data_IF_235885981077
#
_entry.id   IF_235885981077
#
_cell.length_a   1.000
_cell.length_b   1.000
_cell.length_c   1.000
_cell.angle_alpha   90.00
_cell.angle_beta   90.00
_cell.angle_gamma   90.00
#
_symmetry.space_group_name_H-M   'P 1'
#
loop_
_entity.id
_entity.type
_entity.pdbx_description
1 polymer ?
#
# COMPACT_ATOMS: atom_id res chain seq x y z
N UNK A 1 -65.44 182.95 37.10
CA UNK A 1 -64.30 182.41 37.81
C UNK A 1 -64.49 180.88 38.68
N UNK A 2 -66.10 180.38 38.65
CA UNK A 2 -66.66 179.35 39.32
C UNK A 2 -66.52 177.99 38.33
N UNK A 3 -67.15 178.41 37.15
CA UNK A 3 -66.88 177.27 35.85
C UNK A 3 -65.52 176.76 35.19
N UNK A 4 -64.31 178.23 35.38
CA UNK A 4 -63.39 177.16 34.99
C UNK A 4 -62.43 176.15 36.12
N UNK A 5 -62.70 176.78 37.60
CA UNK A 5 -62.08 175.50 38.52
C UNK A 5 -62.63 174.22 38.39
N UNK A 6 -64.27 174.14 38.42
CA UNK A 6 -65.06 172.91 37.94
C UNK A 6 -64.69 172.40 36.71
N UNK A 7 -64.38 172.28 35.53
CA UNK A 7 -63.82 171.99 34.65
C UNK A 7 -62.24 171.65 34.68
N UNK A 8 -61.55 171.97 35.51
CA UNK A 8 -60.23 171.50 35.82
C UNK A 8 -60.65 170.31 37.07
N UNK A 9 -61.79 170.34 37.48
CA UNK A 9 -61.89 169.45 38.65
C UNK A 9 -62.35 168.06 37.93
N UNK A 10 -63.02 168.58 37.18
CA UNK A 10 -63.28 167.40 36.34
C UNK A 10 -62.63 166.78 35.57
N UNK A 11 -61.91 167.65 35.02
CA UNK A 11 -60.69 166.83 33.79
C UNK A 11 -59.38 166.17 34.93
N UNK A 12 -59.33 166.85 36.26
CA UNK A 12 -58.17 165.86 37.06
C UNK A 12 -58.81 164.85 37.74
N UNK A 13 -59.90 164.67 37.85
CA UNK A 13 -60.82 163.24 37.97
C UNK A 13 -61.20 162.52 37.10
N UNK A 14 -61.63 162.70 35.53
CA UNK A 14 -60.93 162.20 34.49
C UNK A 14 -59.72 161.07 34.06
N UNK A 15 -58.73 162.70 34.44
CA UNK A 15 -57.43 161.70 34.53
C UNK A 15 -56.99 161.14 35.67
N UNK A 16 -57.50 161.17 36.41
CA UNK A 16 -57.82 159.81 37.49
C UNK A 16 -58.59 158.70 37.55
N UNK A 17 -59.10 159.00 36.83
CA UNK A 17 -60.07 157.43 36.57
C UNK A 17 -59.61 157.13 34.82
N UNK A 18 -59.12 157.61 33.99
CA UNK A 18 -58.39 157.32 33.07
C UNK A 18 -56.99 156.01 33.50
N UNK A 19 -56.56 156.82 34.43
CA UNK A 19 -55.34 156.42 35.14
C UNK A 19 -55.51 154.91 35.79
N UNK A 20 -56.72 155.00 36.63
CA UNK A 20 -57.33 153.83 37.18
C UNK A 20 -57.90 152.54 36.16
N UNK A 21 -57.84 153.10 35.21
CA UNK A 21 -58.14 152.52 34.41
C UNK A 21 -57.08 152.11 33.37
N UNK A 22 -56.05 152.75 33.01
CA UNK A 22 -55.39 152.18 32.61
C UNK A 22 -54.28 151.20 33.72
N UNK A 23 -54.07 151.41 34.63
CA UNK A 23 -53.45 150.20 35.76
C UNK A 23 -54.14 149.21 36.23
N UNK A 24 -55.70 149.06 35.93
CA UNK A 24 -56.74 148.29 36.03
C UNK A 24 -56.55 147.42 34.74
N UNK A 25 -56.70 147.61 33.49
CA UNK A 25 -56.27 147.45 32.13
C UNK A 25 -54.71 146.71 32.32
N UNK A 26 -53.84 147.26 32.76
CA UNK A 26 -52.33 146.87 32.93
C UNK A 26 -52.49 145.55 33.75
N UNK A 27 -52.91 145.41 34.92
CA UNK A 27 -52.96 143.95 36.12
C UNK A 27 -54.34 143.34 35.34
N UNK A 28 -54.95 143.34 35.26
CA UNK A 28 -55.56 142.74 33.92
C UNK A 28 -54.71 142.17 32.97
N UNK A 29 -54.35 143.08 32.06
CA UNK A 29 -53.28 142.20 31.10
C UNK A 29 -52.06 141.49 31.56
N UNK A 30 -51.62 141.57 33.03
CA UNK A 30 -50.74 140.62 33.59
C UNK A 30 -51.49 139.60 34.00
N UNK A 31 -52.38 139.56 34.66
CA UNK A 31 -53.33 138.35 35.62
C UNK A 31 -53.14 137.58 33.90
N UNK A 32 -53.96 138.01 32.65
CA UNK A 32 -54.34 137.11 31.58
C UNK A 32 -53.04 136.31 31.27
N UNK A 33 -52.09 137.37 31.07
CA UNK A 33 -50.55 137.00 30.23
C UNK A 33 -50.12 135.68 31.67
N UNK A 34 -50.31 135.52 32.63
CA UNK A 34 -50.20 134.13 33.89
C UNK A 34 -50.87 133.51 33.57
N UNK A 35 -52.18 133.82 33.39
CA UNK A 35 -52.98 132.52 33.24
C UNK A 35 -53.07 131.92 31.59
N UNK A 36 -52.41 132.70 31.00
CA UNK A 36 -51.82 131.91 29.50
C UNK A 36 -50.47 131.46 29.78
N UNK A 37 -49.36 131.75 30.66
CA UNK A 37 -48.51 130.97 30.78
C UNK A 37 -48.70 129.82 31.68
N UNK A 38 -49.56 129.89 32.56
CA UNK A 38 -49.83 128.67 33.12
C UNK A 38 -50.76 127.72 32.58
N UNK A 39 -51.20 128.44 31.57
CA UNK A 39 -52.22 127.21 30.77
C UNK A 39 -51.45 126.66 29.73
N UNK A 40 -50.35 127.02 28.96
CA UNK A 40 -49.04 127.09 28.60
C UNK A 40 -47.96 125.47 29.42
N UNK A 41 -47.97 126.06 30.11
CA UNK A 41 -47.17 125.29 30.84
C UNK A 41 -47.96 123.59 31.64
N UNK A 42 -49.04 124.03 31.59
CA UNK A 42 -50.14 122.62 32.15
C UNK A 42 -50.31 121.89 30.94
N UNK A 43 -50.49 122.73 29.69
CA UNK A 43 -50.50 122.08 28.13
C UNK A 43 -49.26 121.06 27.81
N UNK A 44 -48.18 121.74 27.88
CA UNK A 44 -46.54 121.04 28.03
C UNK A 44 -46.21 120.51 29.03
N UNK A 45 -47.06 120.31 30.33
CA UNK A 45 -46.85 119.13 31.39
C UNK A 45 -47.58 117.78 30.75
N UNK A 46 -49.16 118.31 30.18
CA UNK A 46 -49.89 117.08 30.06
C UNK A 46 -49.00 116.64 28.71
N UNK A 47 -48.82 116.99 27.48
CA UNK A 47 -47.93 116.50 26.65
C UNK A 47 -46.74 116.04 27.08
N UNK A 48 -46.09 116.14 27.60
CA UNK A 48 -44.92 115.41 28.00
C UNK A 48 -45.41 114.00 28.79
N UNK A 49 -46.62 114.48 29.83
CA UNK A 49 -47.06 112.95 30.23
C UNK A 49 -47.24 112.14 29.69
N UNK A 50 -48.63 112.08 28.47
CA UNK A 50 -48.82 111.85 27.78
C UNK A 50 -47.75 110.93 26.39
N UNK A 51 -46.96 111.84 26.71
CA UNK A 51 -45.35 111.17 25.27
C UNK A 51 -44.67 110.34 26.18
N UNK A 52 -44.63 110.37 27.75
CA UNK A 52 -43.98 109.09 28.27
C UNK A 52 -44.54 108.54 28.92
N UNK A 53 -45.81 108.55 28.52
CA UNK A 53 -46.93 107.29 28.73
C UNK A 53 -46.72 106.28 27.66
N UNK A 54 -46.73 107.35 26.13
CA UNK A 54 -46.90 106.71 24.82
C UNK A 54 -45.50 105.85 24.81
N UNK A 55 -44.39 106.24 25.24
CA UNK A 55 -42.81 105.79 24.98
C UNK A 55 -43.35 104.91 26.21
N UNK A 56 -43.09 104.51 27.24
CA UNK A 56 -43.52 103.32 28.27
C UNK A 56 -44.37 102.50 27.78
N UNK A 57 -45.78 102.32 27.38
CA UNK A 57 -46.35 101.44 26.81
C UNK A 57 -45.73 100.94 25.06
N UNK A 58 -45.07 101.71 24.42
CA UNK A 58 -44.59 101.20 23.33
C UNK A 58 -43.45 100.51 23.46
N UNK A 59 -42.61 100.58 25.02
CA UNK A 59 -41.58 99.65 25.36
C UNK A 59 -41.71 98.85 26.20
N UNK A 60 -42.93 98.20 26.85
CA UNK A 60 -43.11 97.35 27.21
C UNK A 60 -44.09 96.57 25.96
N UNK A 61 -44.70 96.95 24.99
CA UNK A 61 -44.83 96.20 24.22
C UNK A 61 -44.04 95.50 23.41
N UNK A 62 -42.87 96.49 23.20
CA UNK A 62 -41.51 95.59 22.41
C UNK A 62 -41.12 94.61 23.53
N UNK A 63 -41.16 94.95 24.97
CA UNK A 63 -40.55 93.64 25.57
C UNK A 63 -41.63 92.70 25.24
N UNK A 64 -42.75 92.53 25.38
CA UNK A 64 -43.81 91.78 25.33
C UNK A 64 -43.92 90.56 24.18
N UNK A 65 -43.32 91.69 23.16
CA UNK A 65 -42.96 91.19 21.76
C UNK A 65 -41.40 90.34 21.58
N UNK A 66 -40.54 90.88 22.18
CA UNK A 66 -39.30 90.02 22.46
C UNK A 66 -39.29 88.61 23.53
N UNK A 67 -40.28 88.53 24.46
CA UNK A 67 -40.67 87.68 25.10
C UNK A 67 -41.24 86.54 24.69
N UNK A 68 -42.16 86.56 24.43
CA UNK A 68 -43.09 85.68 23.22
C UNK A 68 -42.36 85.08 21.81
N UNK A 69 -41.64 86.12 21.70
CA UNK A 69 -40.88 85.59 20.60
C UNK A 69 -39.45 84.36 20.99
N UNK A 70 -39.06 84.97 22.30
CA UNK A 70 -38.32 83.77 23.55
C UNK A 70 -39.00 82.66 23.78
N UNK A 71 -39.73 82.54 23.97
CA UNK A 71 -40.66 81.84 24.37
C UNK A 71 -41.56 80.89 23.39
N UNK A 72 -41.48 81.12 22.07
CA UNK A 72 -42.02 80.38 21.03
C UNK A 72 -40.88 79.67 20.42
N UNK A 73 -39.37 80.32 20.48
CA UNK A 73 -38.14 79.73 20.14
C UNK A 73 -37.91 78.60 21.33
N UNK A 74 -37.89 78.80 22.39
CA UNK A 74 -37.73 77.89 23.15
C UNK A 74 -38.83 76.93 22.90
N UNK A 75 -40.08 76.65 22.86
CA UNK A 75 -40.70 75.80 22.57
C UNK A 75 -40.53 75.15 20.93
N UNK A 76 -40.31 75.41 20.08
CA UNK A 76 -39.52 74.87 18.91
C UNK A 76 -38.81 74.43 19.24
N UNK A 77 -37.49 74.64 20.01
CA UNK A 77 -35.94 74.15 20.27
C UNK A 77 -36.69 72.74 21.37
N UNK A 78 -37.28 72.78 22.17
CA UNK A 78 -38.08 71.69 22.68
C UNK A 78 -38.49 70.98 21.63
N UNK A 79 -39.79 71.04 21.20
CA UNK A 79 -40.24 69.88 20.03
C UNK A 79 -38.83 69.66 19.44
N UNK A 80 -38.24 69.92 18.89
CA UNK A 80 -37.12 69.23 18.01
C UNK A 80 -36.15 68.60 18.53
N UNK A 81 -36.20 68.86 19.98
CA UNK A 81 -35.32 67.84 20.88
C UNK A 81 -36.39 66.80 21.01
N UNK A 82 -37.47 66.34 21.55
CA UNK A 82 -38.67 65.24 21.75
C UNK A 82 -38.64 64.80 20.12
N UNK A 83 -38.48 65.58 19.21
CA UNK A 83 -38.94 64.58 17.77
C UNK A 83 -37.24 63.73 17.67
N UNK A 84 -36.48 64.42 17.80
CA UNK A 84 -34.75 63.58 17.34
C UNK A 84 -34.52 62.49 18.85
N UNK A 85 -35.25 62.84 19.86
CA UNK A 85 -34.89 61.88 20.99
C UNK A 85 -36.00 60.25 20.64
N UNK A 86 -37.30 61.13 20.04
CA UNK A 86 -38.20 59.66 19.60
C UNK A 86 -37.63 59.26 18.68
N UNK A 87 -37.01 59.63 17.56
CA UNK A 87 -36.56 59.24 16.55
C UNK A 87 -35.37 58.27 16.65
N UNK A 88 -34.27 58.57 17.83
CA UNK A 88 -33.76 57.84 18.27
C UNK A 88 -34.48 56.51 19.17
N UNK A 89 -34.94 56.54 19.61
CA UNK A 89 -35.77 55.46 20.71
C UNK A 89 -36.25 54.59 19.47
N UNK A 90 -37.30 54.70 18.32
CA UNK A 90 -37.59 53.97 17.42
C UNK A 90 -36.38 53.71 16.58
N UNK A 91 -34.99 54.58 16.37
CA UNK A 91 -33.91 53.50 15.37
C UNK A 91 -33.37 52.79 16.92
N UNK A 92 -33.43 52.57 17.96
CA UNK A 92 -32.67 51.65 18.81
C UNK A 92 -33.76 50.33 19.07
N UNK A 93 -34.86 50.77 19.55
CA UNK A 93 -35.80 49.44 19.55
C UNK A 93 -35.90 48.87 17.91
N UNK A 94 -35.81 49.57 16.75
CA UNK A 94 -35.70 49.02 15.50
C UNK A 94 -34.29 48.13 15.32
N UNK A 95 -33.48 48.71 15.84
CA UNK A 95 -32.35 48.01 15.53
C UNK A 95 -32.48 46.82 16.92
N UNK A 96 -32.23 47.04 17.92
CA UNK A 96 -32.31 45.91 18.74
C UNK A 96 -33.60 44.33 18.30
N UNK A 97 -34.49 44.88 17.37
CA UNK A 97 -35.81 43.84 16.99
C UNK A 97 -34.84 43.35 16.15
N UNK A 98 -34.42 43.71 15.06
CA UNK A 98 -33.90 42.96 13.95
C UNK A 98 -32.08 42.53 14.23
N UNK A 99 -31.67 42.90 14.86
CA UNK A 99 -30.49 42.23 16.09
C UNK A 99 -31.14 40.95 16.63
N UNK A 100 -32.72 41.13 17.42
CA UNK A 100 -33.31 39.33 18.07
C UNK A 100 -33.68 38.58 17.02
N UNK A 101 -34.26 39.27 15.44
CA UNK A 101 -34.75 38.62 14.63
C UNK A 101 -33.38 37.67 13.98
N UNK A 102 -32.60 38.66 13.78
CA UNK A 102 -31.17 37.96 12.82
C UNK A 102 -30.65 36.65 13.66
N UNK A 103 -30.39 36.76 15.27
CA UNK A 103 -30.22 36.33 16.28
C UNK A 103 -31.23 34.89 16.15
N UNK A 104 -32.39 34.93 15.92
CA UNK A 104 -33.08 33.91 15.99
C UNK A 104 -33.31 33.22 14.33
N UNK A 105 -33.07 33.66 13.30
CA UNK A 105 -33.32 33.30 12.41
C UNK A 105 -31.76 32.13 11.97
N UNK A 106 -30.57 32.94 12.74
CA UNK A 106 -29.40 32.12 12.74
C UNK A 106 -29.48 30.98 13.78
N UNK A 107 -30.28 31.01 14.72
CA UNK A 107 -30.89 29.90 15.85
C UNK A 107 -30.82 28.83 14.74
N UNK A 108 -32.29 28.96 14.40
CA UNK A 108 -33.05 28.24 13.72
C UNK A 108 -32.32 27.73 12.14
N UNK A 109 -31.53 28.53 11.37
CA UNK A 109 -30.51 27.60 10.68
C UNK A 109 -29.43 26.77 10.88
N UNK A 110 -28.97 27.31 12.59
CA UNK A 110 -28.10 26.37 13.04
C UNK A 110 -28.86 24.81 13.56
N UNK A 111 -30.56 24.95 13.81
CA UNK A 111 -30.80 23.95 14.49
C UNK A 111 -31.75 23.02 12.92
N UNK A 112 -31.48 23.80 11.85
CA UNK A 112 -31.93 22.77 10.96
C UNK A 112 -30.47 22.04 10.30
N UNK A 113 -29.41 22.75 10.32
CA UNK A 113 -28.23 21.98 10.28
C UNK A 113 -28.17 21.00 10.46
N UNK A 114 -27.77 21.45 11.90
CA UNK A 114 -27.79 19.87 13.08
C UNK A 114 -28.57 18.69 12.56
N UNK A 115 -29.88 18.96 12.84
CA UNK A 115 -30.72 17.94 12.16
C UNK A 115 -30.17 17.37 10.88
N UNK A 116 -30.12 17.84 9.62
CA UNK A 116 -29.88 17.83 8.50
C UNK A 116 -28.62 16.61 8.61
N UNK A 117 -27.83 17.05 9.26
CA UNK A 117 -26.40 16.15 9.58
C UNK A 117 -26.74 15.25 10.33
N UNK A 118 -27.66 15.27 11.76
CA UNK A 118 -27.20 14.57 12.37
C UNK A 118 -28.45 12.86 11.60
N UNK A 119 -29.33 13.49 10.70
CA UNK A 119 -29.85 12.50 9.96
C UNK A 119 -29.01 12.15 9.16
N UNK A 120 -28.50 12.63 8.22
CA UNK A 120 -27.25 11.54 7.22
C UNK A 120 -26.19 11.13 8.20
N UNK A 121 -25.87 11.16 8.93
CA UNK A 121 -25.08 10.16 9.98
C UNK A 121 -25.24 9.24 10.05
N UNK A 122 -27.18 8.93 11.04
CA UNK A 122 -27.32 8.12 11.16
C UNK A 122 -27.61 7.14 9.79
N UNK A 123 -28.06 7.96 8.53
CA UNK A 123 -28.08 6.87 7.64
C UNK A 123 -26.93 6.35 6.76
N UNK A 124 -25.80 6.88 6.94
CA UNK A 124 -24.78 6.66 6.66
C UNK A 124 -24.12 5.18 7.35
N UNK A 125 -24.14 5.67 8.63
CA UNK A 125 -24.03 4.62 10.04
C UNK A 125 -25.05 3.36 9.72
N UNK A 126 -26.12 3.22 9.35
CA UNK A 126 -27.16 2.10 8.89
C UNK A 126 -26.68 1.71 7.95
N UNK A 127 -25.91 2.55 6.63
CA UNK A 127 -25.13 1.88 5.32
C UNK A 127 -24.29 1.09 5.69
N UNK A 128 -23.17 1.75 6.62
CA UNK A 128 -22.28 1.16 7.07
C UNK A 128 -22.34 -0.64 7.31
N UNK A 129 -22.84 -0.37 8.60
CA UNK A 129 -23.65 -1.79 9.43
C UNK A 129 -24.16 -2.85 8.08
N UNK A 130 -24.87 -2.35 7.49
CA UNK A 130 -25.70 -3.63 6.57
C UNK A 130 -24.63 -3.69 5.40
N UNK A 131 -23.57 -2.99 4.68
CA UNK A 131 -22.54 -3.15 4.28
C UNK A 131 -21.47 -3.96 5.23
N UNK A 132 -21.33 -4.01 6.12
CA UNK A 132 -20.10 -4.69 7.41
C UNK A 132 -20.53 -6.22 7.62
N UNK A 133 -22.29 -6.13 7.59
CA UNK A 133 -23.03 -7.59 7.37
C UNK A 133 -22.26 -8.38 6.45
N UNK A 134 -23.12 -7.66 5.29
CA UNK A 134 -22.97 -8.37 3.90
C UNK A 134 -21.42 -8.85 3.26
N UNK A 135 -20.71 -7.85 3.94
CA UNK A 135 -19.08 -8.54 4.02
C UNK A 135 -18.70 -9.34 4.55
N UNK A 136 -19.16 -9.90 5.45
CA UNK A 136 -18.95 -10.92 6.71
C UNK A 136 -20.03 -12.14 5.73
N UNK A 137 -20.97 -11.63 5.75
CA UNK A 137 -21.30 -13.12 5.03
C UNK A 137 -20.76 -13.66 4.20
N UNK A 138 -20.43 -12.75 3.09
CA UNK A 138 -19.73 -12.88 1.83
C UNK A 138 -18.21 -13.16 2.44
N UNK A 139 -17.71 -13.10 3.23
CA UNK A 139 -16.47 -13.72 3.59
C UNK A 139 -16.78 -15.43 3.77
N UNK A 140 -17.58 -15.44 5.14
CA UNK A 140 -17.99 -16.87 5.40
C UNK A 140 -18.60 -17.56 4.11
N UNK A 141 -19.13 -17.06 2.93
CA UNK A 141 -19.68 -17.84 1.56
C UNK A 141 -17.94 -18.68 1.20
N UNK A 142 -17.30 -17.71 0.89
CA UNK A 142 -16.13 -17.69 0.40
C UNK A 142 -15.38 -18.90 1.00
N UNK A 143 -15.59 -18.64 2.35
CA UNK A 143 -14.60 -19.93 3.12
C UNK A 143 -15.02 -20.93 2.91
N UNK A 144 -16.13 -21.49 3.49
CA UNK A 144 -17.43 -22.16 2.82
C UNK A 144 -16.80 -22.91 1.78
N UNK A 145 -17.17 -22.17 0.67
CA UNK A 145 -16.77 -22.50 -0.57
C UNK A 145 -15.18 -23.30 -0.91
N UNK A 146 -14.20 -22.39 -0.38
CA UNK A 146 -13.13 -23.00 -0.12
C UNK A 146 -12.75 -24.11 0.31
N UNK A 147 -13.13 -24.36 1.54
CA UNK A 147 -13.72 -25.22 2.85
C UNK A 147 -13.83 -26.97 1.60
N UNK A 148 -15.10 -26.19 1.38
CA UNK A 148 -15.74 -27.15 0.30
C UNK A 148 -14.88 -28.07 -0.66
N UNK A 149 -13.93 -27.04 -1.79
CA UNK A 149 -13.34 -27.29 -2.78
C UNK A 149 -12.20 -28.54 -2.42
N UNK A 150 -11.40 -27.53 -1.05
CA UNK A 150 -10.19 -28.58 -0.28
C UNK A 150 -10.57 -29.74 -0.30
N UNK A 151 -12.08 -29.84 0.78
CA UNK A 151 -12.24 -31.03 1.02
C UNK A 151 -12.19 -32.35 -0.36
N UNK A 152 -13.05 -31.73 -1.39
CA UNK A 152 -13.17 -32.35 -3.00
C UNK A 152 -11.59 -32.45 -3.49
N UNK A 153 -10.82 -32.28 -3.66
CA UNK A 153 -9.85 -32.29 -3.68
C UNK A 153 -8.85 -33.31 -3.15
N UNK A 154 -8.69 -33.06 -1.92
CA UNK A 154 -8.84 -34.57 -1.00
C UNK A 154 -9.27 -35.56 -0.34
N UNK A 155 -10.27 -35.83 -1.00
CA UNK A 155 -11.43 -37.25 -1.80
C UNK A 155 -10.60 -37.55 -2.75
N UNK A 156 -10.40 -37.08 -3.69
CA UNK A 156 -9.36 -37.02 -5.10
C UNK A 156 -8.34 -37.80 -5.13
N UNK A 157 -7.26 -36.92 -4.05
CA UNK A 157 -6.30 -37.27 -4.41
C UNK A 157 -6.10 -38.91 -3.04
N UNK A 158 -7.00 -38.92 -2.75
CA UNK A 158 -7.12 -40.06 -1.73
C UNK A 158 -7.91 -41.28 -2.42
N UNK A 159 -8.06 -41.26 -3.42
CA UNK A 159 -8.85 -42.07 -4.81
C UNK A 159 -7.67 -42.77 -5.26
N UNK A 160 -6.85 -41.12 -5.56
CA UNK A 160 -5.87 -41.58 -6.68
C UNK A 160 -4.46 -42.53 -6.03
N UNK A 161 -4.11 -42.09 -4.51
CA UNK A 161 -3.61 -42.83 -3.83
C UNK A 161 -3.91 -44.18 -3.73
N UNK A 162 -5.29 -44.90 -3.40
CA UNK A 162 -5.80 -45.88 -3.08
C UNK A 162 -5.67 -46.88 -4.81
N UNK A 163 -6.14 -45.64 -5.61
CA UNK A 163 -5.62 -46.33 -7.25
C UNK A 163 -4.68 -47.07 -7.47
N UNK A 164 -3.30 -46.21 -7.46
CA UNK A 164 -2.03 -46.14 -7.01
C UNK A 164 -1.67 -47.40 -6.72
N UNK A 165 -1.88 -47.66 -5.68
CA UNK A 165 -1.79 -48.55 -4.16
C UNK A 165 -2.02 -49.93 -4.69
N UNK A 166 -2.88 -49.96 -5.34
CA UNK A 166 -3.94 -51.46 -5.78
C UNK A 166 -3.05 -51.74 -7.01
N UNK A 167 -2.70 -50.89 -7.58
CA UNK A 167 -1.93 -50.87 -9.21
C UNK A 167 -0.44 -51.81 -8.60
N UNK A 168 0.05 -50.70 -7.75
CA UNK A 168 1.86 -51.02 -7.01
C UNK A 168 1.51 -52.62 -6.71
N UNK A 169 0.05 -53.16 -5.92
CA UNK A 169 -0.49 -54.54 -4.82
C UNK A 169 -0.11 -55.82 -6.40
N UNK A 170 -1.09 -55.06 -7.49
CA UNK A 170 -1.34 -56.05 -8.58
C UNK A 170 0.16 -55.90 -8.93
N UNK A 171 0.97 -55.04 -9.43
CA UNK A 171 2.21 -55.88 -10.09
C UNK A 171 3.22 -56.25 -9.17
N UNK A 172 3.90 -56.31 -8.04
CA UNK A 172 4.36 -56.99 -6.88
C UNK A 172 3.54 -58.08 -7.16
N UNK A 173 2.27 -58.73 -6.79
CA UNK A 173 2.00 -59.96 -7.57
C UNK A 173 2.40 -60.74 -8.72
N UNK A 174 2.18 -60.05 -9.98
CA UNK A 174 2.44 -60.33 -10.93
C UNK A 174 3.54 -60.35 -11.13
N UNK A 175 5.14 -59.59 -10.41
CA UNK A 175 6.51 -59.74 -10.49
C UNK A 175 6.78 -61.26 -9.40
N UNK A 176 6.03 -61.27 -8.77
CA UNK A 176 6.00 -62.49 -7.76
C UNK A 176 5.79 -63.91 -8.57
N UNK A 177 4.92 -64.10 -9.25
CA UNK A 177 4.19 -65.05 -10.26
C UNK A 177 5.18 -65.27 -11.56
N UNK A 178 5.74 -64.14 -11.99
CA UNK A 178 6.89 -64.54 -13.01
C UNK A 178 8.17 -64.93 -12.53
N UNK A 179 8.84 -64.67 -11.49
CA UNK A 179 9.66 -65.19 -10.41
C UNK A 179 9.39 -66.66 -10.25
N UNK A 180 8.28 -66.97 -9.50
CA UNK A 180 8.16 -68.01 -9.73
C UNK A 180 7.91 -68.98 -10.54
N UNK A 181 7.61 -68.65 -11.68
CA UNK A 181 7.98 -69.70 -12.83
C UNK A 181 8.61 -69.69 -13.62
N UNK A 182 9.90 -68.69 -13.72
CA UNK A 182 11.30 -69.07 -13.78
C UNK A 182 12.11 -69.54 -12.62
N UNK A 183 11.86 -69.83 -11.23
CA UNK A 183 12.52 -70.44 -11.29
C UNK A 183 12.23 -71.63 -11.02
N UNK A 184 10.49 -71.86 -11.66
CA UNK A 184 10.30 -73.46 -11.85
C UNK A 184 10.80 -73.44 -12.50
N UNK A 185 11.08 -73.10 -13.98
CA UNK A 185 12.11 -73.33 -15.19
C UNK A 185 12.67 -73.90 -15.07
N UNK A 186 14.00 -72.94 -14.02
CA UNK A 186 15.03 -73.35 -13.34
C UNK A 186 15.66 -74.54 -13.74
N UNK A 187 14.66 -74.81 -12.35
CA UNK A 187 14.35 -76.45 -10.91
C UNK A 187 13.75 -77.18 -12.32
N UNK A 188 13.23 -77.17 -13.61
CA UNK A 188 13.07 -78.04 -14.38
C UNK A 188 14.42 -78.47 -15.21
N UNK A 189 14.68 -77.44 -15.77
CA UNK A 189 16.56 -77.32 -16.84
C UNK A 189 17.15 -78.35 -15.60
N UNK A 190 17.69 -77.81 -14.74
CA UNK A 190 18.75 -78.38 -13.93
C UNK A 190 18.42 -79.83 -13.75
N UNK A 191 16.99 -80.06 -13.61
CA UNK A 191 16.47 -81.48 -13.26
C UNK A 191 16.93 -82.56 -14.23
N UNK A 192 16.52 -81.88 -15.50
CA UNK A 192 17.35 -82.51 -17.18
C UNK A 192 18.13 -82.67 -17.30
N UNK A 193 19.25 -81.90 -16.71
CA UNK A 193 20.39 -81.81 -16.90
C UNK A 193 21.25 -82.64 -16.03
N UNK A 194 20.72 -83.17 -15.21
CA UNK A 194 21.16 -83.71 -13.85
C UNK A 194 20.74 -85.10 -14.40
N UNK A 195 19.53 -85.71 -15.30
CA UNK A 195 19.17 -86.64 -15.62
C UNK A 195 19.84 -87.65 -16.50
N UNK A 196 20.32 -86.22 -17.92
CA UNK A 196 21.19 -86.14 -18.96
C UNK A 196 22.37 -86.71 -18.29
N UNK A 197 23.20 -86.10 -17.76
CA UNK A 197 24.51 -86.36 -16.98
C UNK A 197 24.44 -87.43 -16.18
N UNK A 198 23.62 -87.83 -15.74
CA UNK A 198 23.71 -89.53 -15.17
C UNK A 198 23.36 -90.73 -15.88
N UNK A 199 22.75 -90.56 -17.27
CA UNK A 199 22.41 -91.49 -18.12
C UNK A 199 24.11 -91.58 -19.01
N UNK A 200 24.62 -90.25 -18.87
CA UNK A 200 26.24 -90.48 -19.61
C UNK A 200 27.23 -91.10 -18.75
N UNK A 201 27.30 -90.39 -17.61
CA UNK A 201 27.85 -91.13 -16.48
C UNK A 201 27.88 -92.53 -16.33
N UNK A 202 26.53 -93.38 -16.86
CA UNK A 202 25.99 -94.42 -16.76
C UNK A 202 26.76 -95.13 -18.26
N UNK A 203 26.78 -94.83 -18.95
CA UNK A 203 27.30 -94.95 -20.23
C UNK A 203 28.47 -95.19 -20.37
N UNK A 204 29.32 -94.25 -20.23
CA UNK A 204 30.33 -94.07 -20.13
C UNK A 204 31.32 -94.82 -18.85
N UNK A 205 30.01 -94.88 -17.51
CA UNK A 205 31.09 -96.18 -16.82
C UNK A 205 30.20 -97.65 -17.51
N UNK A 206 29.50 -98.00 -18.44
CA UNK A 206 29.30 -99.01 -19.19
C UNK A 206 30.30 -99.42 -20.13
N UNK A 207 30.83 -98.17 -20.76
CA UNK A 207 31.81 -98.59 -21.82
C UNK A 207 33.42 -98.60 -21.25
N UNK A 208 33.75 -97.81 -20.42
CA UNK A 208 35.01 -98.63 -19.28
C UNK A 208 34.57 -100.02 -18.96
N UNK A 209 33.64 -100.66 -18.67
CA UNK A 209 33.87 -101.92 -18.52
C UNK A 209 33.68 -102.63 -19.40
N UNK A 210 32.96 -102.14 -20.58
CA UNK A 210 33.51 -103.15 -22.36
C UNK A 210 34.80 -103.37 -22.57
N UNK A 211 35.79 -102.48 -21.85
CA UNK A 211 37.25 -101.92 -22.54
C UNK A 211 37.85 -102.35 -21.36
N UNK A 212 37.57 -102.58 -20.41
CA UNK A 212 38.38 -103.43 -19.35
C UNK A 212 38.11 -105.09 -20.12
N UNK A 213 36.90 -105.39 -20.16
CA UNK A 213 36.61 -106.71 -20.64
C UNK A 213 37.32 -107.20 -21.68
N UNK A 214 37.24 -106.11 -22.51
CA UNK A 214 37.83 -106.37 -24.18
C UNK A 214 39.43 -106.52 -23.43
N UNK A 215 40.01 -105.62 -23.33
CA UNK A 215 41.60 -105.26 -22.55
C UNK A 215 42.20 -107.09 -22.07
N UNK A 216 41.01 -107.74 -21.17
CA UNK A 216 41.52 -108.47 -20.47
C UNK A 216 41.06 -109.52 -21.44
N UNK A 217 40.00 -109.73 -22.30
CA UNK A 217 40.27 -110.61 -23.59
C UNK A 217 41.36 -110.77 -24.36
N UNK A 218 41.88 -109.73 -24.89
CA UNK A 218 43.32 -109.24 -25.39
C UNK A 218 44.55 -110.03 -24.89
N UNK A 219 44.25 -109.68 -23.72
CA UNK A 219 45.69 -109.57 -22.72
C UNK A 219 45.82 -111.40 -22.35
N UNK A 220 44.37 -112.04 -22.53
CA UNK A 220 44.04 -113.48 -22.21
C UNK A 220 44.59 -114.15 -23.28
N UNK A 221 44.34 -113.76 -24.93
CA UNK A 221 44.85 -114.17 -26.33
C UNK A 221 46.59 -113.69 -26.38
N UNK A 222 46.75 -113.11 -25.73
CA UNK A 222 48.65 -112.68 -26.02
C UNK A 222 48.74 -113.67 -25.08
N UNK A 223 48.76 -113.62 -23.81
CA UNK A 223 49.29 -114.72 -22.94
C UNK A 223 48.68 -116.64 -23.67
N UNK A 224 47.58 -116.86 -24.79
CA UNK A 224 47.81 -118.24 -25.18
C UNK A 224 48.63 -117.84 -26.72
N UNK A 225 48.63 -116.68 -26.82
CA UNK A 225 49.69 -117.09 -28.09
C UNK A 225 51.11 -117.09 -27.85
N UNK A 226 51.55 -116.15 -26.66
CA UNK A 226 53.11 -116.82 -25.87
C UNK A 226 53.24 -117.93 -25.65
N UNK A 227 52.13 -118.55 -25.14
CA UNK A 227 51.97 -120.06 -24.44
C UNK A 227 52.24 -120.75 -25.66
N UNK A 228 51.40 -120.75 -27.17
CA UNK A 228 51.64 -121.49 -28.13
C UNK A 228 53.13 -121.54 -28.64
N UNK A 229 53.62 -119.95 -29.22
CA UNK A 229 55.00 -120.00 -29.19
C UNK A 229 56.29 -120.22 -28.59
N UNK A 230 55.74 -120.13 -27.01
CA UNK A 230 56.66 -120.99 -26.20
C UNK A 230 56.55 -122.67 -26.25
N UNK A 231 55.43 -123.35 -27.02
CA UNK A 231 55.41 -124.62 -27.08
C UNK A 231 56.28 -125.06 -28.63
N UNK A 232 55.68 -124.15 -29.27
CA UNK A 232 56.75 -124.31 -30.48
C UNK A 232 58.25 -124.10 -30.56
N UNK A 233 58.50 -123.42 -29.26
CA UNK A 233 60.11 -122.94 -29.52
C UNK A 233 60.78 -124.31 -28.89
N UNK A 234 59.53 -125.18 -28.17
CA UNK A 234 60.09 -126.13 -26.65
C UNK A 234 60.16 -127.22 -27.81
N UNK A 235 59.17 -127.26 -28.86
CA UNK A 235 58.97 -128.21 -30.04
C UNK A 235 60.59 -128.24 -30.77
N UNK A 236 60.57 -127.28 -31.04
CA UNK A 236 61.43 -126.57 -31.89
C UNK A 236 63.30 -126.86 -31.25
N UNK A 237 63.19 -126.99 -29.75
CA UNK A 237 64.38 -127.07 -29.12
C UNK A 237 64.17 -128.69 -29.22
N UNK A 238 63.61 -129.05 -28.66
CA UNK A 238 63.16 -130.55 -28.66
C UNK A 238 63.77 -131.21 -30.48
N UNK A 239 63.19 -131.36 -30.99
CA UNK A 239 63.57 -131.58 -32.65
C UNK A 239 65.25 -131.40 -32.93
N UNK A 240 65.45 -130.00 -32.77
CA UNK A 240 67.01 -129.76 -32.52
C UNK A 240 67.92 -130.64 -31.39
N UNK A 241 67.55 -130.36 -30.55
CA UNK A 241 68.03 -131.87 -29.45
C UNK A 241 68.48 -133.30 -30.28
N UNK A 242 67.02 -133.96 -30.69
CA UNK A 242 67.07 -134.77 -31.55
C UNK A 242 68.19 -135.17 -32.26
N UNK A 243 68.10 -133.85 -33.43
CA UNK A 243 69.03 -133.89 -34.56
C UNK A 243 70.40 -133.33 -34.04
N UNK A 244 70.70 -132.72 -33.07
CA UNK A 244 71.74 -132.82 -32.19
C UNK A 244 72.60 -133.62 -31.87
N UNK A 245 71.78 -134.77 -31.47
CA UNK A 245 71.96 -135.83 -30.54
C UNK A 245 72.20 -136.96 -31.38
N UNK A 246 71.66 -136.90 -32.93
CA UNK A 246 71.68 -137.67 -33.95
C UNK A 246 72.62 -137.21 -34.67
N UNK A 247 73.40 -136.26 -34.36
CA UNK A 247 74.47 -135.49 -35.54
C UNK A 247 75.68 -135.59 -34.71
N UNK A 248 75.74 -135.89 -33.14
CA UNK A 248 77.07 -135.64 -32.18
C UNK A 248 77.09 -137.32 -32.13
N UNK A 249 76.34 -138.44 -32.32
CA UNK A 249 76.25 -139.89 -32.18
C UNK A 249 76.89 -140.23 -33.27
N UNK A 250 77.04 -139.66 -34.89
CA UNK A 250 76.86 -140.22 -35.92
C UNK A 250 78.44 -139.46 -36.74
N UNK A 251 78.52 -138.05 -36.42
CA UNK A 251 79.60 -137.79 -37.13
C UNK A 251 80.57 -137.43 -36.42
N UNK A 252 81.74 -138.06 -36.18
CA UNK A 252 83.25 -138.06 -35.68
C UNK A 252 84.04 -136.62 -35.85
N UNK A 253 83.54 -135.82 -34.95
CA UNK A 253 84.59 -134.58 -34.41
C UNK A 253 84.20 -133.90 -33.00
N UNK A 254 85.12 -134.30 -32.37
CA UNK A 254 85.26 -133.91 -30.95
C UNK A 254 85.82 -132.32 -31.33
N UNK A 255 85.03 -131.40 -31.00
CA UNK A 255 84.97 -130.45 -30.50
C UNK A 255 83.94 -129.61 -29.83
N UNK A 256 84.45 -129.96 -28.47
CA UNK A 256 83.31 -128.90 -27.21
C UNK A 256 84.00 -127.55 -27.50
N UNK A 257 82.67 -126.74 -27.36
CA UNK A 257 82.41 -125.65 -26.15
C UNK A 257 81.15 -125.04 -26.09
N UNK A 258 81.29 -125.17 -24.60
CA UNK A 258 80.26 -124.71 -23.64
C UNK A 258 80.49 -122.95 -23.64
N UNK A 259 79.82 -122.50 -23.73
CA UNK A 259 79.57 -121.33 -22.94
C UNK A 259 78.21 -121.05 -22.06
N UNK A 260 78.12 -121.38 -20.68
CA UNK A 260 78.20 -120.86 -19.62
C UNK A 260 76.93 -119.39 -19.14
N UNK A 261 76.15 -119.80 -18.40
CA UNK A 261 75.22 -119.40 -17.82
C UNK A 261 76.13 -118.14 -16.68
N UNK A 262 75.04 -116.66 -16.64
CA UNK A 262 75.05 -115.89 -15.90
C UNK A 262 73.83 -115.69 -15.06
N UNK A 263 73.56 -116.18 -14.05
CA UNK A 263 72.32 -115.49 -12.93
C UNK A 263 72.22 -114.52 -12.71
N UNK A 264 70.81 -114.03 -12.30
CA UNK A 264 70.26 -113.17 -11.82
C UNK A 264 70.65 -112.34 -10.76
N UNK A 265 69.92 -111.18 -9.80
CA UNK A 265 68.97 -110.93 -9.08
C UNK A 265 68.23 -110.12 -9.62
N UNK A 266 66.89 -109.88 -9.19
CA UNK A 266 65.78 -109.04 -8.18
C UNK A 266 66.31 -107.70 -8.19
N UNK A 267 65.29 -107.24 -7.65
CA UNK A 267 64.08 -106.97 -6.77
C UNK A 267 63.52 -105.67 -7.31
N UNK A 268 61.77 -105.98 -6.37
CA UNK A 268 60.91 -105.03 -6.38
C UNK A 268 60.75 -103.80 -5.64
N UNK A 269 59.75 -103.11 -6.35
CA UNK A 269 58.89 -102.29 -5.41
C UNK A 269 57.49 -101.58 -5.37
N UNK A 270 56.91 -101.82 -4.81
CA UNK A 270 55.65 -100.81 -5.69
C UNK A 270 55.10 -99.04 -5.21
N UNK A 271 54.20 -98.77 -5.03
CA UNK A 271 53.67 -97.28 -5.54
C UNK A 271 53.57 -96.39 -4.39
N UNK A 272 53.46 -95.08 -4.13
CA UNK A 272 52.26 -94.33 -4.25
C UNK A 272 52.01 -92.93 -5.15
N UNK A 273 50.72 -92.63 -5.73
CA UNK A 273 49.55 -91.78 -4.99
C UNK A 273 49.59 -89.90 -5.36
N UNK A 274 48.52 -89.34 -5.82
CA UNK A 274 48.09 -88.05 -5.88
C UNK A 274 48.82 -86.83 -5.99
N UNK A 275 48.80 -85.74 -6.31
CA UNK A 275 48.00 -84.51 -6.02
C UNK A 275 47.38 -83.62 -7.36
N UNK A 276 46.20 -82.89 -6.83
CA UNK A 276 45.79 -81.54 -7.82
C UNK A 276 46.46 -80.44 -7.79
N UNK A 277 45.75 -79.35 -8.12
CA UNK A 277 45.13 -78.29 -8.87
C UNK A 277 45.54 -77.40 -8.93
N UNK A 278 44.86 -76.73 -10.85
CA UNK A 278 45.65 -75.10 -10.86
C UNK A 278 44.08 -74.63 -10.38
N UNK A 279 44.49 -72.97 -10.58
CA UNK A 279 43.99 -72.13 -10.21
C UNK A 279 44.49 -71.13 -11.12
N UNK A 280 43.39 -70.19 -11.79
CA UNK A 280 43.64 -68.68 -12.18
C UNK A 280 42.74 -68.13 -11.68
N UNK A 281 43.05 -66.50 -11.62
CA UNK A 281 43.18 -65.45 -11.51
C UNK A 281 41.68 -64.88 -11.90
N UNK A 282 41.71 -63.66 -11.44
CA UNK A 282 40.63 -62.79 -11.69
C UNK A 282 41.36 -61.19 -11.01
N UNK A 283 40.98 -60.56 -11.85
CA UNK A 283 41.20 -58.89 -12.12
C UNK A 283 40.16 -57.92 -11.58
N UNK A 284 40.81 -56.92 -11.34
CA UNK A 284 40.35 -55.60 -10.63
C UNK A 284 39.47 -55.10 -11.74
N UNK A 285 39.11 -53.78 -11.38
CA UNK A 285 38.74 -52.63 -10.87
C UNK A 285 37.19 -52.13 -11.07
N UNK A 286 36.90 -50.98 -10.16
CA UNK A 286 35.88 -49.72 -10.10
C UNK A 286 35.83 -48.97 -11.50
N UNK A 287 34.87 -47.99 -11.96
CA UNK A 287 34.40 -47.13 -11.80
C UNK A 287 33.52 -46.03 -11.95
N UNK A 288 32.82 -45.42 -11.32
CA UNK A 288 33.52 -43.83 -11.16
C UNK A 288 32.01 -42.90 -12.96
N UNK A 289 31.09 -42.83 -12.25
CA UNK A 289 30.72 -40.94 -13.24
C UNK A 289 29.48 -40.81 -12.29
N UNK A 290 29.24 -39.38 -11.78
CA UNK A 290 29.24 -38.28 -12.03
C UNK A 290 28.33 -37.57 -13.21
N UNK A 291 26.95 -36.94 -13.25
CA UNK A 291 26.37 -36.24 -13.77
C UNK A 291 26.07 -34.90 -13.52
N UNK A 292 26.53 -33.85 -14.07
CA UNK A 292 26.51 -32.53 -14.49
C UNK A 292 25.04 -32.11 -14.36
N UNK A 293 24.60 -31.04 -14.32
CA UNK A 293 23.68 -29.94 -15.22
C UNK A 293 22.81 -28.78 -14.13
N UNK A 294 22.34 -27.99 -14.49
CA UNK A 294 22.80 -26.58 -15.59
C UNK A 294 21.70 -25.44 -15.16
N UNK A 295 22.69 -24.29 -15.18
CA UNK A 295 21.50 -23.35 -15.08
C UNK A 295 20.20 -22.97 -15.89
N UNK A 296 18.88 -22.40 -15.56
CA UNK A 296 18.36 -21.62 -16.57
C UNK A 296 17.56 -20.28 -15.68
N UNK A 297 17.24 -19.08 -16.58
CA UNK A 297 17.23 -18.26 -15.86
C UNK A 297 15.69 -18.07 -15.84
N UNK A 298 15.07 -16.87 -15.15
CA UNK A 298 13.72 -16.60 -14.97
C UNK A 298 13.42 -15.18 -16.04
N UNK A 299 11.74 -15.02 -16.10
CA UNK A 299 11.90 -14.50 -17.76
C UNK A 299 11.37 -13.11 -16.96
N UNK A 300 10.98 -12.00 -18.36
CA UNK A 300 10.29 -10.71 -18.20
C UNK A 300 8.36 -11.33 -18.57
N UNK A 301 7.51 -10.38 -18.14
CA UNK A 301 6.58 -10.71 -18.54
C UNK A 301 6.22 -9.11 -18.74
N UNK A 302 5.38 -8.99 -19.56
CA UNK A 302 4.81 -7.42 -20.34
C UNK A 302 3.51 -6.89 -19.74
N UNK A 303 3.83 -5.46 -19.48
CA UNK A 303 2.17 -4.50 -19.93
C UNK A 303 0.95 -4.71 -19.69
N UNK A 304 0.69 -3.32 -19.32
CA UNK A 304 -0.55 -2.99 -19.54
C UNK A 304 -0.61 -1.48 -19.33
N UNK A 305 -0.55 -1.19 -20.70
CA UNK A 305 -0.77 0.60 -20.90
C UNK A 305 -3.10 1.18 -19.94
N UNK A 306 -2.37 2.09 -19.63
CA UNK A 306 -3.36 3.10 -20.14
C UNK A 306 -3.04 4.60 -19.05
N UNK A 307 -2.53 5.60 -19.05
CA UNK A 307 -2.93 6.90 -18.94
C UNK A 307 -1.67 7.89 -19.24
N UNK A 308 -2.12 8.60 -20.71
CA UNK A 308 -1.89 10.02 -21.08
C UNK A 308 -2.45 11.05 -20.40
N UNK A 309 -2.61 11.65 -19.04
CA UNK A 309 -2.72 12.79 -18.98
C UNK A 309 -1.93 13.73 -17.90
N UNK A 310 -0.36 14.06 -18.63
CA UNK A 310 0.02 14.68 -17.14
C UNK A 310 0.24 16.07 -17.57
N UNK A 311 0.92 15.63 -18.94
CA UNK A 311 2.32 17.08 -19.94
C UNK A 311 1.17 18.97 -19.66
N UNK A 312 0.18 18.77 -19.09
CA UNK A 312 -0.18 20.05 -19.27
C UNK A 312 -0.30 20.76 -17.65
N UNK A 313 0.12 20.24 -16.54
CA UNK A 313 0.20 20.68 -15.50
C UNK A 313 1.31 20.97 -15.04
N UNK A 314 2.37 20.33 -15.35
CA UNK A 314 4.00 20.59 -15.02
C UNK A 314 4.72 21.65 -15.66
N UNK A 315 4.04 22.00 -16.88
CA UNK A 315 4.79 23.75 -17.07
C UNK A 315 4.07 24.83 -15.89
N UNK A 316 2.76 24.94 -15.46
CA UNK A 316 2.05 25.71 -14.09
C UNK A 316 3.05 25.70 -13.29
N UNK A 317 3.03 24.12 -12.71
CA UNK A 317 4.15 24.18 -11.53
C UNK A 317 5.17 24.94 -12.02
N UNK A 318 6.18 24.36 -12.74
CA UNK A 318 7.57 25.21 -12.80
C UNK A 318 7.37 26.87 -13.28
N UNK A 319 6.42 27.24 -13.61
CA UNK A 319 6.12 28.69 -13.34
C UNK A 319 5.71 28.92 -11.90
N UNK A 320 4.74 28.24 -11.21
CA UNK A 320 5.08 28.96 -10.04
C UNK A 320 6.14 28.80 -9.53
N UNK A 321 6.85 27.70 -9.37
CA UNK A 321 8.06 27.53 -8.62
C UNK A 321 8.80 28.52 -8.70
N UNK A 322 9.50 29.24 -10.68
CA UNK A 322 10.16 29.90 -11.08
C UNK A 322 9.80 31.32 -10.46
N UNK A 323 8.37 31.74 -10.54
CA UNK A 323 7.77 32.72 -9.92
C UNK A 323 8.39 32.79 -8.04
N UNK A 324 7.88 31.67 -7.02
CA UNK A 324 8.31 32.04 -6.09
C UNK A 324 9.86 32.47 -5.34
N UNK A 325 10.29 31.28 -6.65
CA UNK A 325 12.31 31.82 -6.37
C UNK A 325 12.30 33.12 -6.45
N UNK A 326 11.62 33.79 -7.45
CA UNK A 326 12.26 35.35 -7.96
C UNK A 326 11.79 36.22 -6.90
N UNK A 327 10.39 35.85 -6.05
CA UNK A 327 10.05 36.92 -4.89
C UNK A 327 10.78 36.97 -3.89
N UNK A 328 11.58 35.50 -3.63
CA UNK A 328 11.97 35.21 -2.29
C UNK A 328 13.63 36.47 -2.52
N UNK A 329 13.54 37.46 -1.71
CA UNK A 329 14.71 38.60 -1.62
C UNK A 329 15.94 38.63 -1.49
N UNK A 330 16.29 37.60 -1.33
CA UNK A 330 17.54 36.70 -1.78
C UNK A 330 17.35 36.10 -3.89
N UNK A 331 18.26 36.58 -3.86
CA UNK A 331 18.44 35.56 -5.34
C UNK A 331 18.92 34.37 -5.34
N UNK A 332 17.98 33.49 -4.67
CA UNK A 332 18.73 32.62 -4.27
C UNK A 332 18.60 31.39 -5.50
N UNK A 333 19.49 30.40 -5.92
CA UNK A 333 19.30 29.60 -6.75
C UNK A 333 18.64 28.78 -6.16
N UNK A 334 18.38 27.95 -7.55
CA UNK A 334 17.01 27.03 -7.16
C UNK A 334 17.43 26.05 -6.49
N UNK A 335 18.58 25.56 -6.39
CA UNK A 335 19.47 24.86 -5.63
C UNK A 335 19.48 25.02 -4.25
N UNK A 336 19.90 26.72 -4.09
CA UNK A 336 20.01 26.87 -2.43
C UNK A 336 18.14 26.57 -1.77
N UNK A 337 16.92 26.88 -2.47
CA UNK A 337 15.71 27.00 -2.07
C UNK A 337 15.54 25.48 -2.09
N UNK A 338 16.08 24.47 -2.64
CA UNK A 338 15.99 22.75 -2.59
C UNK A 338 16.63 22.30 -1.27
N UNK A 339 17.88 23.02 -0.53
CA UNK A 339 18.47 22.72 0.45
C UNK A 339 17.82 23.07 1.79
N UNK A 340 17.32 24.55 1.75
CA UNK A 340 17.05 25.14 2.25
C UNK A 340 15.38 24.56 3.14
N UNK A 341 15.21 23.42 3.75
CA UNK A 341 14.06 22.60 4.26
C UNK A 341 12.62 23.64 4.71
N UNK A 342 12.35 24.57 5.22
CA UNK A 342 11.64 25.61 5.85
C UNK A 342 11.31 26.34 4.29
N UNK A 343 11.84 26.52 3.61
CA UNK A 343 11.20 27.84 2.29
C UNK A 343 10.63 26.13 1.58
N UNK A 344 11.60 25.24 1.04
CA UNK A 344 10.56 24.02 0.36
C UNK A 344 9.40 23.59 0.98
N UNK A 345 9.42 23.48 2.24
CA UNK A 345 7.96 23.49 3.45
C UNK A 345 6.38 24.68 2.72
N UNK A 346 7.13 25.94 2.71
CA UNK A 346 6.18 26.84 2.50
C UNK A 346 6.58 27.05 0.92
N UNK A 347 6.88 26.70 0.01
CA UNK A 347 6.56 26.48 -1.54
C UNK A 347 5.33 25.15 -1.55
N UNK A 348 5.56 24.24 -0.42
CA UNK A 348 4.88 23.20 -1.04
C UNK A 348 3.41 23.10 -0.60
N UNK A 349 3.17 23.82 0.87
CA UNK A 349 2.15 24.32 1.26
C UNK A 349 1.51 25.28 0.50
N UNK A 350 2.23 26.61 -0.22
CA UNK A 350 1.36 27.58 -1.02
C UNK A 350 0.91 27.27 -2.21
N UNK A 351 2.38 26.43 -2.70
CA UNK A 351 1.51 25.15 -3.73
C UNK A 351 0.45 24.80 -3.98
N UNK A 352 0.37 23.69 -3.33
CA UNK A 352 -0.82 23.11 -2.94
C UNK A 352 -2.21 23.83 -2.69
N UNK A 353 -1.85 25.09 -2.10
CA UNK A 353 -2.91 25.60 -1.96
C UNK A 353 -3.39 26.62 -2.90
N UNK A 354 -2.69 27.09 -3.76
CA UNK A 354 -2.47 27.83 -5.15
C UNK A 354 -3.14 27.37 -6.62
N UNK A 355 -1.98 25.62 -6.72
CA UNK A 355 -2.63 25.37 -7.78
C UNK A 355 -2.95 23.88 -7.33
N UNK A 356 -3.46 23.81 -6.43
CA UNK A 356 -4.67 22.61 -6.07
C UNK A 356 -4.09 21.12 -6.68
N UNK A 357 -2.46 21.42 -6.69
CA UNK A 357 -2.14 19.89 -7.25
C UNK A 357 -1.42 19.30 -5.59
N UNK A 358 -1.15 18.33 -6.07
CA UNK A 358 -0.61 17.27 -4.67
C UNK A 358 0.91 18.00 -4.50
N UNK A 359 1.52 17.88 -3.16
CA UNK A 359 2.59 18.60 -2.74
C UNK A 359 3.86 17.35 -3.09
N UNK A 360 3.57 16.44 -3.49
CA UNK A 360 4.49 15.42 -3.88
C UNK A 360 5.05 15.35 -5.46
N UNK A 361 3.79 16.56 -6.34
CA UNK A 361 4.19 16.42 -7.74
C UNK A 361 5.18 17.57 -7.87
N UNK A 362 4.74 18.49 -6.95
CA UNK A 362 5.16 20.18 -6.83
C UNK A 362 6.77 19.85 -6.47
N UNK A 363 6.74 18.64 -5.56
CA UNK A 363 8.33 18.25 -5.11
C UNK A 363 9.31 17.91 -6.09
N UNK A 364 8.92 16.67 -7.00
CA UNK A 364 9.23 16.31 -8.21
C UNK A 364 9.61 17.02 -9.04
N UNK A 365 8.69 18.12 -9.30
CA UNK A 365 8.53 18.81 -10.46
C UNK A 365 9.83 19.60 -10.07
N UNK A 366 10.04 20.11 -8.58
CA UNK A 366 11.45 21.25 -8.08
C UNK A 366 12.83 20.49 -8.46
N UNK A 367 12.82 19.47 -8.01
CA UNK A 367 13.82 18.12 -8.10
C UNK A 367 14.16 18.14 -9.31
N UNK A 368 13.60 17.91 -10.14
CA UNK A 368 13.69 17.80 -11.62
C UNK A 368 14.31 19.42 -12.21
N UNK A 369 13.85 20.78 -11.88
CA UNK A 369 14.61 21.71 -12.07
C UNK A 369 15.90 22.54 -11.51
N UNK A 370 15.49 21.37 -10.38
CA UNK A 370 17.62 21.41 -9.96
C UNK A 370 18.22 20.62 -10.46
N UNK A 371 18.12 19.28 -11.09
CA UNK A 371 18.58 18.79 -11.20
C UNK A 371 19.14 19.11 -12.93
N UNK A 372 18.36 19.92 -13.43
CA UNK A 372 18.20 20.69 -14.68
C UNK A 372 19.34 21.46 -14.77
N UNK A 373 19.55 22.53 -13.72
CA UNK A 373 20.40 23.80 -13.90
C UNK A 373 21.72 23.77 -13.39
#
# INVERSE_FOLDING_TARGET
MASLMQRFAEARQQRLQERTEFLTTCERAKQEREQEFQTQAEATAAYLARATQSRLAWEQGRQAIAENALLARQVEIQNRADQVSEYLQDLNTSRSQSAAEDSEERAQAVRTRTFKTRSQLKHIHKARLRSGIAAKQSRQQITQERAALTAMQLEDINKERLASAAIATQQRCAEAATRANTVASQLKEIASQRLTQSQQDGEDRSQEFRNLVTNVQTFLSEINAQRQSAAETQTAQLLNFRSSLRDSVWAGDRAASIPAAKQAPQTEAEPPILNKPVKAEKVAPAPVAATKVTETPKPETKEKETAKETSKNTGKIEQFVADYVSQLSTNSSLLEVVNDRDTVRDLLAQGANTLKVDPSDILNTLLQMAEGS
#
